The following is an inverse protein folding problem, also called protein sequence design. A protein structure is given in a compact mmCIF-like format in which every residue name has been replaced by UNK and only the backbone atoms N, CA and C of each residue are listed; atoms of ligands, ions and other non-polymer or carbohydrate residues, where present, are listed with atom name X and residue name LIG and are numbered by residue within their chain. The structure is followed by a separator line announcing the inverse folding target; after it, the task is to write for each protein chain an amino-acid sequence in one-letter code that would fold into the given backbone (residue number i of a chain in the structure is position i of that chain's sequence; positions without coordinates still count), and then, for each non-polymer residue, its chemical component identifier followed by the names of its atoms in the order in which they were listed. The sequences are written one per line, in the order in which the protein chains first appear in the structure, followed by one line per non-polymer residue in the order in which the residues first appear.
data_IF_451342033033
#
_entry.id   IF_451342033033
#
_cell.length_a   1.000
_cell.length_b   1.000
_cell.length_c   1.000
_cell.angle_alpha   90.00
_cell.angle_beta   90.00
_cell.angle_gamma   90.00
#
_symmetry.space_group_name_H-M   'P 1'
#
loop_
_entity.id
_entity.type
_entity.pdbx_description
1 polymer ?
#
# COMPACT_ATOMS: atom_id res chain seq x y z
N UNK A 1 4.51 -14.23 24.33
CA UNK A 1 5.11 -13.89 23.20
C UNK A 1 4.70 -13.51 22.06
N UNK A 2 5.36 -12.61 21.50
CA UNK A 2 5.08 -11.50 20.34
C UNK A 2 4.69 -12.08 18.86
N UNK A 3 3.81 -12.67 17.98
CA UNK A 3 4.34 -12.88 16.42
C UNK A 3 4.04 -11.50 15.63
N UNK A 4 4.67 -11.00 14.56
CA UNK A 4 4.28 -10.20 14.08
C UNK A 4 5.06 -10.10 12.67
N UNK A 5 4.81 -9.58 11.16
CA UNK A 5 5.45 -9.90 10.09
C UNK A 5 6.40 -8.59 9.82
N UNK A 6 6.00 -7.65 10.30
CA UNK A 6 6.41 -5.97 10.49
C UNK A 6 6.82 -5.32 11.60
N UNK A 7 8.09 -5.99 12.35
CA UNK A 7 8.32 -5.30 13.75
C UNK A 7 8.32 -4.01 13.49
N UNK A 8 8.50 -3.31 12.51
CA UNK A 8 9.28 -2.34 12.65
C UNK A 8 8.91 -1.18 11.10
N UNK A 9 7.51 -1.47 11.42
CA UNK A 9 7.15 -0.59 9.93
C UNK A 9 7.41 0.54 9.43
N UNK A 10 7.42 1.29 10.31
CA UNK A 10 8.15 2.71 10.33
C UNK A 10 9.18 3.04 11.04
N UNK A 11 10.42 2.02 11.20
CA UNK A 11 11.74 1.90 11.46
C UNK A 11 11.60 1.50 12.31
N UNK A 12 13.33 1.52 12.95
CA UNK A 12 13.53 1.00 14.70
C UNK A 12 12.95 1.60 15.44
N UNK A 13 12.22 2.46 15.57
CA UNK A 13 11.77 3.41 16.71
C UNK A 13 10.61 2.59 17.03
N UNK A 14 9.68 2.00 16.57
CA UNK A 14 8.66 1.30 16.56
C UNK A 14 9.34 -0.01 17.78
N UNK A 15 9.79 -0.65 17.71
CA UNK A 15 10.88 -1.45 18.12
C UNK A 15 10.55 -1.54 19.74
N UNK A 16 10.79 -0.58 20.33
CA UNK A 16 10.86 -0.54 21.85
C UNK A 16 9.65 -0.59 22.28
N UNK A 17 8.42 -0.51 21.73
CA UNK A 17 6.73 -0.63 22.79
C UNK A 17 6.76 -2.12 22.73
N UNK A 18 7.14 -3.26 21.85
CA UNK A 18 7.07 -4.61 21.33
C UNK A 18 8.18 -4.83 22.11
N UNK A 19 9.33 -4.65 22.27
CA UNK A 19 10.25 -5.46 23.37
C UNK A 19 9.80 -5.05 24.86
N UNK A 20 9.41 -3.65 25.06
CA UNK A 20 9.14 -3.29 26.44
C UNK A 20 8.11 -4.20 26.46
N UNK A 21 6.87 -4.66 26.15
CA UNK A 21 6.27 -5.69 26.55
C UNK A 21 6.51 -7.38 26.63
N UNK A 22 7.82 -7.77 26.57
CA UNK A 22 8.71 -8.62 26.51
C UNK A 22 9.67 -9.22 27.63
N UNK A 23 10.08 -7.96 27.90
CA UNK A 23 10.86 -7.92 29.13
C UNK A 23 10.92 -6.92 29.94
N UNK A 24 10.42 -5.54 30.11
CA UNK A 24 9.51 -4.82 30.94
C UNK A 24 10.71 -3.69 30.84
N UNK A 25 11.00 -3.36 29.16
CA UNK A 25 12.98 -2.66 29.41
C UNK A 25 13.78 -2.75 29.62
N UNK A 26 14.28 -4.27 29.60
CA UNK A 26 15.31 -4.56 30.22
C UNK A 26 16.58 -4.52 29.28
N UNK A 27 16.16 -4.50 28.17
CA UNK A 27 17.33 -4.85 26.91
C UNK A 27 17.39 -3.19 25.89
N UNK A 28 16.34 -2.06 26.17
CA UNK A 28 16.16 -1.18 25.25
C UNK A 28 15.35 0.40 25.94
N UNK A 29 15.60 0.01 27.43
CA UNK A 29 15.22 0.56 28.10
C UNK A 29 13.85 0.96 28.90
N UNK A 30 13.57 1.54 29.94
CA UNK A 30 12.23 1.31 30.90
C UNK A 30 11.77 2.71 29.92
N UNK A 31 12.14 3.60 29.17
CA UNK A 31 11.34 4.57 28.53
C UNK A 31 11.33 4.80 27.42
N UNK A 32 10.54 5.10 26.42
CA UNK A 32 10.61 5.29 24.81
C UNK A 32 11.48 7.21 25.08
N UNK A 33 11.67 7.83 25.95
CA UNK A 33 12.80 8.97 25.78
C UNK A 33 14.07 8.19 26.15
N UNK A 34 14.41 7.29 27.10
CA UNK A 34 16.07 6.39 27.37
C UNK A 34 16.24 5.83 25.85
N UNK A 35 15.18 5.60 24.96
CA UNK A 35 15.63 4.31 23.76
C UNK A 35 15.63 5.71 22.84
N UNK A 36 15.25 6.28 22.53
CA UNK A 36 15.60 7.47 21.65
C UNK A 36 16.65 8.48 21.94
N UNK A 37 17.16 8.75 23.11
CA UNK A 37 18.28 9.18 23.07
C UNK A 37 19.48 8.47 23.27
N UNK A 38 19.62 7.40 23.63
CA UNK A 38 20.16 5.87 23.35
C UNK A 38 20.89 6.15 21.82
N UNK A 39 19.65 5.81 21.17
CA UNK A 39 20.03 5.16 19.70
C UNK A 39 19.60 6.10 18.33
N UNK A 40 18.90 7.26 18.84
CA UNK A 40 18.67 8.07 17.66
C UNK A 40 18.69 9.47 18.16
N UNK A 41 19.40 10.31 16.58
CA UNK A 41 19.28 11.43 16.57
C UNK A 41 17.84 12.64 16.26
N UNK A 42 17.63 13.60 16.98
CA UNK A 42 16.34 14.34 16.32
C UNK A 42 16.53 15.21 14.96
N UNK A 43 15.61 14.15 14.02
CA UNK A 43 15.92 14.77 12.69
C UNK A 43 14.67 16.05 12.28
N UNK A 44 13.94 16.34 12.50
CA UNK A 44 12.73 17.24 11.83
C UNK A 44 12.91 17.88 13.45
N UNK A 45 13.06 19.05 13.15
CA UNK A 45 12.43 19.58 14.70
C UNK A 45 12.32 20.89 14.63
N UNK A 46 11.54 21.41 15.34
CA UNK A 46 11.08 23.26 15.18
C UNK A 46 11.66 23.78 16.98
N UNK A 47 11.72 24.68 17.31
CA UNK A 47 12.26 25.22 18.73
C UNK A 47 11.38 24.61 19.47
N UNK A 48 10.69 23.83 19.77
CA UNK A 48 9.94 23.47 20.66
C UNK A 48 9.54 21.77 20.76
N UNK A 49 9.08 21.43 19.86
CA UNK A 49 8.95 20.01 19.46
C UNK A 49 10.11 19.08 18.21
N UNK A 50 10.35 17.84 18.41
CA UNK A 50 10.49 16.97 17.41
C UNK A 50 9.87 16.54 16.72
N UNK A 51 9.61 16.41 15.33
CA UNK A 51 9.15 15.14 14.96
C UNK A 51 9.18 14.14 14.05
N UNK A 52 10.67 14.18 14.30
CA UNK A 52 10.98 12.66 13.21
C UNK A 52 12.49 12.60 14.31
N UNK A 53 12.78 11.31 13.74
CA UNK A 53 13.78 10.98 14.76
C UNK A 53 14.78 10.03 13.37
N UNK A 54 16.19 10.32 13.71
CA UNK A 54 16.79 9.10 12.59
C UNK A 54 17.71 8.52 13.55
N UNK A 55 17.48 7.36 13.48
CA UNK A 55 18.89 6.06 14.09
C UNK A 55 20.42 6.66 14.10
N UNK A 56 21.12 6.50 15.01
CA UNK A 56 22.58 6.67 15.25
C UNK A 56 23.19 5.68 14.04
N UNK A 57 24.10 6.01 13.63
CA UNK A 57 25.12 4.85 13.53
C UNK A 57 25.33 4.28 13.72
N UNK A 58 25.56 2.72 13.84
CA UNK A 58 25.61 1.57 14.20
C UNK A 58 24.38 1.12 15.05
N UNK A 59 23.20 1.51 15.66
CA UNK A 59 22.27 1.58 16.07
C UNK A 59 21.39 0.23 15.77
N UNK A 60 21.05 0.05 14.24
CA UNK A 60 20.75 -1.11 14.15
C UNK A 60 21.22 -2.40 14.92
N UNK A 61 22.77 -2.73 14.31
CA UNK A 61 23.70 -3.75 14.93
C UNK A 61 23.36 -3.54 16.36
N UNK A 62 23.38 -2.71 17.37
CA UNK A 62 23.35 -2.61 18.91
C UNK A 62 21.94 -3.10 19.02
N UNK A 63 21.07 -2.25 18.39
CA UNK A 63 19.31 -3.17 18.74
C UNK A 63 19.26 -4.64 18.61
N UNK A 64 19.87 -5.11 17.47
CA UNK A 64 19.73 -6.72 16.98
C UNK A 64 20.65 -7.15 17.92
N UNK A 65 22.03 -7.02 18.55
CA UNK A 65 22.59 -7.79 19.21
C UNK A 65 21.71 -7.48 20.98
N UNK A 66 21.56 -6.48 21.22
CA UNK A 66 20.75 -6.41 22.34
C UNK A 66 19.33 -7.59 22.26
N UNK A 67 18.50 -7.65 21.24
CA UNK A 67 17.22 -8.42 21.31
C UNK A 67 17.66 -9.99 21.13
N UNK A 68 18.53 -10.38 20.12
CA UNK A 68 19.05 -11.55 19.53
C UNK A 68 18.57 -12.54 20.53
N UNK A 69 18.74 -12.39 21.77
CA UNK A 69 18.17 -14.06 22.64
C UNK A 69 16.75 -13.85 23.00
N UNK A 70 15.98 -13.17 22.52
CA UNK A 70 14.84 -13.13 22.97
C UNK A 70 13.86 -12.72 21.39
N UNK A 71 14.66 -12.59 20.69
CA UNK A 71 13.84 -12.25 19.26
C UNK A 71 13.95 -13.20 18.31
N UNK A 72 13.89 -13.93 17.47
CA UNK A 72 14.03 -14.51 15.99
C UNK A 72 13.39 -14.37 14.95
N UNK A 73 14.10 -13.46 13.92
CA UNK A 73 14.13 -13.17 12.59
C UNK A 73 13.88 -14.26 11.88
N UNK A 74 12.82 -14.93 11.34
CA UNK A 74 12.52 -15.55 10.08
C UNK A 74 12.09 -15.25 9.07
N UNK A 75 12.16 -15.14 7.68
CA UNK A 75 11.92 -14.84 5.91
C UNK A 75 11.18 -16.30 6.20
N UNK A 76 9.88 -16.13 5.76
CA UNK A 76 9.64 -17.51 5.06
C UNK A 76 10.47 -17.89 4.09
N UNK A 77 10.94 -17.18 3.30
CA UNK A 77 11.87 -17.61 2.17
C UNK A 77 12.73 -18.29 2.02
N UNK A 78 13.50 -18.00 3.64
CA UNK A 78 14.41 -18.86 4.14
C UNK A 78 14.14 -19.84 3.98
N UNK A 79 13.01 -20.64 4.42
CA UNK A 79 12.23 -21.85 5.60
C UNK A 79 11.61 -22.38 4.78
N UNK A 80 11.01 -21.93 3.79
CA UNK A 80 9.40 -22.37 3.02
C UNK A 80 9.89 -22.17 1.78
N UNK A 81 9.50 -23.69 1.10
CA UNK A 81 9.44 -23.82 -0.51
C UNK A 81 8.44 -22.99 -0.69
N UNK A 82 8.46 -21.33 -1.56
CA UNK A 82 7.35 -20.42 -1.74
C UNK A 82 7.86 -20.21 -3.00
N UNK A 83 6.20 -20.48 -3.76
CA UNK A 83 6.12 -20.12 -5.33
C UNK A 83 6.70 -18.61 -5.83
N UNK A 84 7.41 -18.50 -7.00
CA UNK A 84 7.88 -17.51 -7.64
C UNK A 84 6.72 -16.35 -7.51
N UNK A 85 7.05 -15.69 -7.37
CA UNK A 85 6.68 -13.75 -6.81
C UNK A 85 6.81 -13.02 -8.25
N UNK A 86 5.98 -13.32 -9.34
CA UNK A 86 6.05 -12.67 -10.29
C UNK A 86 5.47 -10.81 -10.43
N UNK A 87 6.00 -10.15 -10.48
CA UNK A 87 5.46 -8.61 -10.53
C UNK A 87 4.84 -8.11 -11.74
N UNK A 88 4.09 -7.36 -12.36
CA UNK A 88 3.43 -6.93 -13.80
C UNK A 88 3.02 -5.94 -13.72
N UNK A 89 3.56 -5.33 -14.24
CA UNK A 89 2.93 -3.66 -13.93
C UNK A 89 2.45 -3.20 -15.29
N UNK A 90 1.18 -3.20 -15.68
CA UNK A 90 0.10 -2.94 -16.59
C UNK A 90 -0.18 -1.01 -16.72
N UNK A 91 0.46 -0.44 -17.92
CA UNK A 91 0.23 0.69 -17.77
C UNK A 91 -1.01 1.21 -18.68
N UNK A 92 -1.32 1.96 -17.59
CA UNK A 92 -2.87 2.79 -18.03
C UNK A 92 -2.37 4.15 -18.75
N UNK A 93 -2.42 4.63 -20.34
CA UNK A 93 -2.79 5.73 -20.56
C UNK A 93 -4.50 6.15 -20.66
N UNK A 94 -4.11 7.54 -20.17
CA UNK A 94 -5.43 8.27 -20.17
C UNK A 94 -5.13 8.77 -21.40
N UNK A 95 -6.39 8.81 -22.17
CA UNK A 95 -7.35 9.41 -23.30
C UNK A 95 -6.95 10.99 -23.26
N UNK A 96 -7.07 11.75 -24.31
CA UNK A 96 -6.95 13.04 -24.48
C UNK A 96 -7.75 13.79 -23.59
N UNK A 97 -9.17 13.62 -23.53
CA UNK A 97 -9.61 14.45 -22.17
C UNK A 97 -9.48 13.70 -21.09
N UNK A 98 -9.34 12.40 -20.60
CA UNK A 98 -8.91 12.42 -19.36
C UNK A 98 -8.14 12.62 -18.75
N UNK A 99 -6.48 12.88 -19.75
CA UNK A 99 -5.33 13.30 -19.37
C UNK A 99 -5.58 14.88 -18.72
N UNK A 100 -6.46 15.48 -20.11
CA UNK A 100 -6.54 16.91 -19.30
C UNK A 100 -6.78 17.45 -18.30
N UNK A 101 -8.51 16.51 -17.92
CA UNK A 101 -9.37 16.85 -16.24
C UNK A 101 -8.09 16.51 -15.65
N UNK A 102 -7.36 15.21 -15.44
CA UNK A 102 -6.27 14.37 -14.44
C UNK A 102 -5.25 15.43 -14.17
N UNK A 103 -5.22 16.25 -15.14
CA UNK A 103 -3.74 17.63 -15.01
C UNK A 103 -4.06 18.68 -14.18
N UNK A 104 -5.58 18.81 -15.06
CA UNK A 104 -5.94 20.35 -14.24
C UNK A 104 -6.36 19.79 -12.80
N UNK A 105 -7.31 18.77 -11.85
CA UNK A 105 -7.45 18.36 -10.99
C UNK A 105 -5.98 17.93 -10.38
N UNK A 106 -5.20 17.82 -10.69
CA UNK A 106 -3.89 17.05 -10.28
C UNK A 106 -3.21 19.03 -9.73
N UNK A 107 -2.73 19.49 -10.64
CA UNK A 107 -2.54 21.19 -10.62
C UNK A 107 -3.19 21.80 -9.26
N UNK A 108 -4.65 21.89 -9.75
CA UNK A 108 -5.39 22.60 -8.35
C UNK A 108 -5.22 21.89 -7.10
N UNK A 109 -5.08 20.54 -6.75
CA UNK A 109 -4.61 20.25 -5.82
C UNK A 109 -2.99 20.68 -5.35
N UNK A 110 -3.02 20.76 -6.29
CA UNK A 110 -1.03 20.78 -5.69
C UNK A 110 -0.85 22.12 -5.71
N UNK A 111 -0.90 23.38 -6.09
CA UNK A 111 -1.10 24.72 -6.01
C UNK A 111 -1.88 24.88 -4.85
N UNK A 112 -2.84 24.97 -4.04
CA UNK A 112 -3.67 24.63 -3.30
C UNK A 112 -2.91 24.39 -1.58
N UNK A 113 -1.87 23.45 -2.27
CA UNK A 113 -0.82 23.03 -0.79
C UNK A 113 0.47 23.95 -0.45
N UNK A 114 0.58 24.68 0.33
CA UNK A 114 1.84 25.37 0.55
C UNK A 114 2.70 24.30 1.42
N UNK A 115 3.92 24.04 0.31
CA UNK A 115 4.80 23.66 0.51
C UNK A 115 5.86 23.55 2.29
N UNK A 116 5.61 24.36 2.94
CA UNK A 116 5.87 24.61 4.42
C UNK A 116 5.22 24.35 5.49
N UNK A 117 4.12 23.95 4.67
CA UNK A 117 2.75 23.24 5.51
C UNK A 117 2.63 21.98 5.61
N UNK A 118 3.73 20.74 4.72
CA UNK A 118 3.54 19.67 4.22
C UNK A 118 3.56 18.37 5.24
N UNK A 119 2.54 18.23 6.35
CA UNK A 119 2.85 17.13 7.38
C UNK A 119 2.49 15.84 6.83
N UNK A 120 2.83 14.88 7.50
CA UNK A 120 2.68 13.72 7.02
C UNK A 120 1.04 13.35 7.18
N UNK A 121 0.31 13.79 7.80
CA UNK A 121 -1.33 13.46 7.85
C UNK A 121 -1.59 14.44 6.23
N UNK A 122 -1.13 15.87 6.01
CA UNK A 122 -1.56 16.35 4.87
C UNK A 122 -0.85 15.99 3.63
N UNK A 123 -0.11 15.08 3.28
CA UNK A 123 0.76 14.37 2.51
C UNK A 123 -0.62 13.21 2.21
N UNK A 124 -0.98 12.57 3.56
CA UNK A 124 -1.61 11.78 3.11
C UNK A 124 -3.12 11.72 2.47
N UNK A 125 -3.55 12.75 2.82
CA UNK A 125 -4.85 13.56 2.10
C UNK A 125 -4.69 13.82 0.76
N UNK A 126 -3.03 14.43 0.52
CA UNK A 126 -3.10 14.85 -0.77
C UNK A 126 -2.78 13.35 -1.43
N UNK A 127 -1.75 12.46 -1.28
CA UNK A 127 -1.72 11.36 -2.10
C UNK A 127 -3.28 10.48 -2.36
N UNK A 128 -4.16 10.78 -0.96
CA UNK A 128 -5.51 9.94 -1.33
C UNK A 128 -6.28 10.34 -2.57
N UNK A 129 -6.15 11.67 -2.29
CA UNK A 129 -6.64 12.70 -3.49
C UNK A 129 -6.86 12.32 -4.61
N UNK A 130 -4.99 12.00 -5.26
CA UNK A 130 -4.27 12.00 -6.35
C UNK A 130 -4.56 10.79 -6.72
N UNK A 131 -4.25 9.46 -5.68
CA UNK A 131 -5.07 8.12 -5.99
C UNK A 131 -6.22 8.02 -6.31
N UNK A 132 -7.55 9.07 -6.01
CA UNK A 132 -8.65 8.74 -6.48
C UNK A 132 -8.35 9.29 -8.02
N UNK A 133 -7.85 10.57 -8.47
CA UNK A 133 -7.59 10.79 -9.66
C UNK A 133 -7.21 9.47 -10.60
N UNK A 134 -6.00 8.96 -10.17
CA UNK A 134 -5.65 8.01 -11.02
C UNK A 134 -6.60 6.80 -11.02
N UNK A 135 -7.73 6.36 -10.10
CA UNK A 135 -8.84 5.40 -10.18
C UNK A 135 -10.13 6.23 -11.09
N UNK A 136 -9.77 7.29 -11.46
CA UNK A 136 -10.68 7.70 -12.56
C UNK A 136 -12.28 7.91 -11.76
N UNK A 137 -12.46 8.56 -10.66
CA UNK A 137 -13.37 9.18 -10.06
C UNK A 137 -12.43 9.79 -8.79
N UNK A 138 -13.19 10.97 -7.68
CA UNK A 138 -12.84 11.78 -6.86
C UNK A 138 -14.32 12.32 -6.14
N UNK A 139 -14.06 12.14 -4.64
CA UNK A 139 -15.16 12.57 -3.66
C UNK A 139 -15.16 13.85 -4.15
N UNK A 140 -16.25 14.75 -3.79
CA UNK A 140 -16.59 15.83 -3.50
C UNK A 140 -16.66 16.47 -2.03
N UNK A 141 -16.81 17.57 -1.42
CA UNK A 141 -17.34 17.60 -0.38
C UNK A 141 -18.56 16.84 0.37
N UNK A 142 -19.31 16.66 -0.24
CA UNK A 142 -20.56 16.16 0.06
C UNK A 142 -20.62 14.44 0.02
N UNK A 143 -18.89 14.40 -0.30
CA UNK A 143 -18.53 12.60 -0.25
C UNK A 143 -19.57 11.96 -1.52
N UNK A 144 -20.36 12.71 -2.20
CA UNK A 144 -20.39 11.78 -3.63
C UNK A 144 -19.05 12.08 -4.96
N UNK A 145 -18.94 10.30 -5.31
CA UNK A 145 -18.55 10.58 -6.13
C UNK A 145 -18.59 10.99 -7.82
N UNK A 146 -17.34 11.47 -7.79
CA UNK A 146 -17.22 12.10 -9.51
C UNK A 146 -16.65 11.69 -10.44
N UNK A 147 -16.92 10.75 -11.55
CA UNK A 147 -16.44 9.78 -12.81
C UNK A 147 -15.34 11.48 -13.31
N UNK A 148 -14.17 10.61 -13.02
CA UNK A 148 -13.35 11.67 -13.87
C UNK A 148 -13.14 11.12 -15.63
N UNK A 149 -12.63 9.57 -15.38
CA UNK A 149 -12.18 9.02 -17.00
C UNK A 149 -12.62 7.37 -16.23
N UNK A 150 -12.70 6.50 -17.07
CA UNK A 150 -13.11 4.91 -17.35
C UNK A 150 -11.49 4.43 -17.56
N UNK A 151 -10.50 4.94 -17.76
CA UNK A 151 -9.04 4.00 -18.63
C UNK A 151 -8.53 2.99 -17.74
N UNK A 152 -8.51 3.04 -16.21
CA UNK A 152 -8.34 2.50 -15.73
C UNK A 152 -9.25 1.07 -15.18
N UNK A 153 -10.54 1.44 -15.65
CA UNK A 153 -11.77 0.17 -15.89
C UNK A 153 -11.25 -0.65 -16.80
N UNK A 154 -10.98 0.14 -17.82
CA UNK A 154 -10.78 -0.63 -19.65
C UNK A 154 -9.78 -1.47 -19.50
N UNK A 155 -8.54 -0.99 -18.58
CA UNK A 155 -7.25 -1.60 -18.68
C UNK A 155 -7.70 -2.85 -17.63
N UNK A 156 -8.42 -2.68 -16.54
CA UNK A 156 -9.06 -3.88 -15.56
C UNK A 156 -9.21 -4.83 -16.59
N UNK A 157 -10.25 -4.47 -16.99
CA UNK A 157 -11.31 -5.59 -17.63
C UNK A 157 -10.38 -6.29 -19.10
N UNK A 158 -9.63 -5.63 -19.49
CA UNK A 158 -8.41 -5.99 -20.24
C UNK A 158 -7.44 -7.17 -20.04
N UNK A 159 -6.94 -7.10 -18.53
CA UNK A 159 -6.29 -7.69 -17.57
C UNK A 159 -6.87 -8.93 -17.61
N UNK A 160 -8.30 -8.95 -16.69
CA UNK A 160 -8.61 -10.05 -16.51
C UNK A 160 -9.51 -10.70 -17.96
N UNK A 161 -9.02 -10.24 -19.11
CA UNK A 161 -9.57 -10.97 -20.23
C UNK A 161 -8.74 -11.81 -20.55
N UNK A 162 -7.23 -11.50 -20.33
CA UNK A 162 -6.28 -12.29 -20.69
C UNK A 162 -5.77 -13.23 -19.69
N UNK A 163 -6.22 -13.43 -18.19
CA UNK A 163 -6.60 -14.51 -17.39
C UNK A 163 -7.35 -15.64 -17.91
N UNK A 164 -8.34 -15.38 -18.87
CA UNK A 164 -8.64 -16.81 -19.27
C UNK A 164 -9.19 -17.29 -18.90
N UNK A 165 -10.33 -16.77 -17.77
CA UNK A 165 -11.48 -17.91 -16.65
C UNK A 165 -10.18 -17.96 -15.30
N UNK A 166 -8.92 -17.60 -15.04
CA UNK A 166 -8.73 -18.12 -14.00
C UNK A 166 -8.56 -16.86 -13.31
N UNK A 167 -9.07 -17.32 -11.56
CA UNK A 167 -9.46 -16.71 -10.96
C UNK A 167 -8.47 -15.05 -10.12
N UNK A 168 -9.59 -14.29 -9.87
CA UNK A 168 -8.30 -13.03 -9.53
C UNK A 168 -8.71 -12.40 -8.32
N UNK A 169 -8.24 -12.16 -7.54
CA UNK A 169 -8.31 -11.28 -6.45
C UNK A 169 -7.85 -9.75 -6.51
N UNK A 170 -9.25 -8.78 -6.29
CA UNK A 170 -9.20 -7.57 -6.79
C UNK A 170 -8.48 -6.68 -5.60
N UNK A 171 -7.75 -6.07 -5.65
CA UNK A 171 -7.84 -4.99 -4.44
C UNK A 171 -8.18 -3.48 -5.18
N UNK A 172 -9.20 -2.84 -4.54
CA UNK A 172 -9.66 -2.03 -4.19
C UNK A 172 -9.39 -0.66 -3.34
N UNK A 173 -8.97 0.79 -2.93
CA UNK A 173 -8.76 1.14 -2.05
C UNK A 173 -10.05 2.00 -1.41
N UNK A 174 -11.13 2.57 -2.94
CA UNK A 174 -12.13 3.61 -2.27
C UNK A 174 -13.87 2.87 -2.85
N UNK A 175 -14.50 3.14 -2.12
CA UNK A 175 -15.56 2.76 -2.55
C UNK A 175 -16.28 2.30 -3.63
N UNK A 176 -16.15 3.92 -4.38
CA UNK A 176 -16.06 4.01 -5.99
C UNK A 176 -15.54 3.63 -6.83
N UNK A 177 -14.38 2.73 -6.62
CA UNK A 177 -13.35 2.01 -7.12
C UNK A 177 -14.57 0.52 -7.54
N UNK A 178 -14.52 0.48 -5.89
CA UNK A 178 -15.48 -0.97 -5.89
C UNK A 178 -16.92 -0.95 -6.45
N UNK A 179 -17.42 0.27 -6.16
CA UNK A 179 -19.03 0.53 -7.10
C UNK A 179 -18.98 0.24 -8.88
N UNK A 180 -17.17 1.07 -9.25
CA UNK A 180 -17.73 0.99 -10.20
C UNK A 180 -17.04 -0.22 -11.19
N UNK A 181 -15.92 -1.21 -10.56
CA UNK A 181 -15.55 -2.70 -11.04
C UNK A 181 -16.75 -3.25 -10.47
N UNK A 182 -17.92 -3.35 -10.22
CA UNK A 182 -18.88 -4.40 -9.95
C UNK A 182 -19.93 -3.65 -10.78
N UNK A 183 -20.16 -2.17 -11.25
CA UNK A 183 -21.04 -2.56 -12.42
C UNK A 183 -20.30 -2.69 -13.69
N UNK A 184 -18.88 -2.81 -13.91
CA UNK A 184 -17.84 -3.09 -14.95
C UNK A 184 -17.91 -4.20 -15.08
N UNK A 185 -18.23 -5.38 -14.19
CA UNK A 185 -18.08 -6.69 -14.13
C UNK A 185 -19.82 -7.21 -14.22
N UNK A 186 -20.62 -6.50 -13.98
CA UNK A 186 -22.01 -7.25 -13.83
C UNK A 186 -22.30 -7.77 -15.34
N UNK A 187 -21.98 -7.22 -16.54
CA UNK A 187 -22.81 -7.46 -17.81
C UNK A 187 -21.87 -9.12 -18.47
N UNK A 188 -20.75 -9.29 -17.39
CA UNK A 188 -19.23 -10.60 -17.95
C UNK A 188 -20.12 -11.42 -17.21
N UNK A 189 -21.38 -11.52 -16.42
CA UNK A 189 -22.08 -12.96 -15.90
C UNK A 189 -21.03 -13.71 -15.39
N UNK A 190 -20.04 -13.30 -14.81
CA UNK A 190 -18.94 -13.84 -13.64
C UNK A 190 -19.17 -14.03 -12.16
N UNK A 191 -18.91 -14.87 -11.42
CA UNK A 191 -19.54 -15.08 -10.01
C UNK A 191 -18.18 -13.99 -9.20
N UNK A 192 -18.81 -13.07 -9.21
CA UNK A 192 -17.64 -12.21 -8.44
C UNK A 192 -18.45 -11.48 -6.55
N UNK A 193 -17.97 -11.10 -5.78
CA UNK A 193 -18.29 -10.90 -4.31
C UNK A 193 -16.99 -10.32 -4.19
N UNK A 194 -17.28 -9.22 -2.99
CA UNK A 194 -16.73 -8.38 -2.16
C UNK A 194 -16.31 -8.91 -0.97
N UNK A 195 -15.40 -9.46 -0.63
CA UNK A 195 -15.11 -10.20 0.63
C UNK A 195 -15.26 -9.82 2.39
N UNK A 196 -16.24 -10.03 2.68
CA UNK A 196 -16.94 -10.14 3.92
C UNK A 196 -16.71 -10.68 5.44
N UNK A 197 -16.46 -12.04 4.80
CA UNK A 197 -16.44 -13.29 5.88
C UNK A 197 -15.91 -14.48 5.45
N UNK A 198 -15.85 -15.15 6.52
CA UNK A 198 -15.33 -16.60 6.20
C UNK A 198 -16.33 -17.36 5.36
N UNK A 199 -17.04 -17.24 5.04
CA UNK A 199 -18.46 -18.11 3.86
C UNK A 199 -17.60 -17.59 2.66
N UNK A 200 -17.18 -16.07 2.19
CA UNK A 200 -16.11 -15.82 1.32
C UNK A 200 -15.01 -16.56 1.15
N UNK A 201 -14.05 -16.27 1.76
CA UNK A 201 -13.04 -17.19 1.73
C UNK A 201 -12.81 -18.66 1.50
N UNK A 202 -14.55 -19.43 1.97
CA UNK A 202 -14.46 -20.53 2.29
C UNK A 202 -15.08 -21.02 0.30
N UNK A 203 -15.76 -20.21 0.08
CA UNK A 203 -16.64 -20.20 -1.39
C UNK A 203 -15.14 -19.51 -2.20
N UNK A 204 -13.75 -18.58 -2.39
CA UNK A 204 -12.99 -18.42 -2.73
C UNK A 204 -12.48 -19.76 -2.86
N UNK A 205 -11.90 -20.61 -1.66
CA UNK A 205 -11.11 -21.69 -1.89
C UNK A 205 -11.68 -23.07 -2.26
N UNK A 206 -12.54 -22.95 -2.46
CA UNK A 206 -13.59 -24.14 -3.19
C UNK A 206 -13.55 -23.79 -4.66
N UNK A 207 -13.27 -22.39 -4.94
CA UNK A 207 -13.32 -22.03 -6.91
C UNK A 207 -14.81 -22.09 -7.42
N UNK A 208 -15.64 -21.41 -6.26
CA UNK A 208 -16.79 -20.92 -6.68
C UNK A 208 -16.74 -19.52 -6.81
N UNK A 209 -15.77 -18.60 -6.85
CA UNK A 209 -15.73 -17.03 -6.95
C UNK A 209 -14.32 -17.11 -7.96
N UNK A 210 -15.01 -16.58 -9.26
CA UNK A 210 -14.33 -15.96 -10.21
C UNK A 210 -13.42 -14.91 -10.14
N UNK A 211 -14.07 -13.44 -9.55
CA UNK A 211 -13.45 -12.44 -9.05
C UNK A 211 -13.30 -12.36 -7.56
N UNK A 212 -13.04 -12.07 -6.49
CA UNK A 212 -12.77 -11.49 -5.24
C UNK A 212 -12.73 -10.30 -4.72
N UNK A 213 -12.89 -9.71 -4.67
CA UNK A 213 -13.24 -8.43 -4.56
C UNK A 213 -13.01 -7.88 -2.62
N UNK A 214 -11.73 -7.36 -2.66
CA UNK A 214 -10.95 -6.75 -1.00
C UNK A 214 -10.83 -5.27 -0.99
N UNK A 215 -10.63 -4.93 0.10
CA UNK A 215 -9.90 -3.36 0.87
C UNK A 215 -8.77 -4.70 1.41
N UNK A 216 -7.13 -3.54 0.97
CA UNK A 216 -6.02 -4.24 1.42
C UNK A 216 -6.46 -4.38 3.21
N UNK A 217 -6.94 -3.38 4.00
CA UNK A 217 -7.45 -3.27 5.51
C UNK A 217 -8.41 -4.39 5.72
N UNK A 218 -9.26 -5.14 4.86
CA UNK A 218 -9.71 -6.10 5.45
C UNK A 218 -9.02 -7.43 5.27
N UNK A 219 -7.59 -7.38 4.45
CA UNK A 219 -7.29 -8.61 4.71
C UNK A 219 -6.00 -8.86 5.59
N UNK A 220 -6.18 -8.04 6.92
CA UNK A 220 -5.49 -7.68 7.47
C UNK A 220 -5.17 -9.21 9.01
N UNK A 221 -6.49 -9.58 8.61
CA UNK A 221 -6.91 -10.50 10.02
C UNK A 221 -6.35 -11.72 9.17
N UNK A 222 -5.28 -12.27 9.01
CA UNK A 222 -4.97 -14.00 8.86
C UNK A 222 -5.62 -14.31 8.34
N UNK A 223 -6.39 -14.23 6.75
CA UNK A 223 -7.17 -14.60 5.79
C UNK A 223 -6.48 -16.15 5.02
N UNK A 224 -6.56 -17.11 4.60
CA UNK A 224 -5.74 -17.76 3.59
C UNK A 224 -6.98 -18.10 2.62
N UNK A 225 -6.16 -17.50 1.52
CA UNK A 225 -6.91 -17.18 0.38
C UNK A 225 -6.11 -18.01 -1.04
N UNK A 226 -5.06 -18.75 -0.26
CA UNK A 226 -3.82 -19.65 -1.56
C UNK A 226 -4.34 -20.73 -2.27
N UNK A 227 -5.58 -21.06 -2.17
CA UNK A 227 -6.23 -22.42 -2.39
C UNK A 227 -7.19 -22.00 -4.10
N UNK A 228 -7.67 -20.46 -3.86
CA UNK A 228 -8.39 -20.13 -4.67
C UNK A 228 -8.22 -19.77 -6.13
N UNK A 229 -6.91 -19.46 -5.74
CA UNK A 229 -6.35 -18.86 -7.33
C UNK A 229 -4.94 -18.22 -7.39
N UNK A 230 -3.85 -18.15 -7.71
CA UNK A 230 -2.82 -16.91 -8.10
C UNK A 230 -2.44 -16.01 -8.73
N UNK A 231 -3.34 -15.19 -9.21
CA UNK A 231 -3.96 -13.37 -9.96
C UNK A 231 -4.20 -12.83 -8.76
N UNK A 232 -2.96 -11.43 -8.63
CA UNK A 232 -3.68 -10.33 -7.67
C UNK A 232 -3.69 -9.07 -8.58
N UNK A 233 -5.06 -8.63 -9.00
CA UNK A 233 -5.15 -7.32 -9.40
C UNK A 233 -5.25 -6.31 -8.55
N UNK A 234 -4.03 -5.22 -8.62
CA UNK A 234 -4.13 -4.02 -7.52
C UNK A 234 -4.69 -2.66 -8.92
N UNK A 235 -6.19 -2.44 -8.63
CA UNK A 235 -7.04 -1.56 -9.19
C UNK A 235 -6.08 -0.27 -8.06
N UNK A 236 -6.84 -0.59 -7.17
CA UNK A 236 -6.23 0.56 -6.43
C UNK A 236 -5.01 0.73 -5.36
N UNK A 237 -4.04 1.41 -5.74
CA UNK A 237 -2.98 1.24 -4.81
C UNK A 237 -3.23 1.50 -3.37
N UNK A 238 -2.31 1.23 -2.80
CA UNK A 238 -2.23 1.96 -0.99
C UNK A 238 -0.90 2.34 -1.01
N UNK A 239 -0.42 3.31 -0.25
CA UNK A 239 0.50 3.87 0.29
C UNK A 239 1.66 3.03 1.71
N UNK A 240 0.72 2.06 2.09
CA UNK A 240 1.39 1.56 3.19
C UNK A 240 1.74 0.35 2.75
N UNK A 241 2.93 0.14 2.94
CA UNK A 241 4.09 -0.67 2.83
C UNK A 241 3.78 -1.89 3.68
N UNK A 242 3.09 -2.19 4.38
CA UNK A 242 2.50 -3.05 5.64
C UNK A 242 1.38 -3.61 5.04
N UNK A 243 0.38 -3.21 5.10
CA UNK A 243 -0.85 -3.42 3.71
C UNK A 243 -0.62 -3.92 2.51
N UNK A 244 0.10 -3.39 1.81
CA UNK A 244 0.35 -3.91 0.17
C UNK A 244 1.14 -5.41 0.92
N UNK A 245 2.19 -5.57 1.63
CA UNK A 245 2.89 -6.56 2.14
C UNK A 245 1.78 -7.51 2.11
N UNK A 246 1.12 -7.72 3.90
CA UNK A 246 0.45 -8.23 3.61
C UNK A 246 -0.89 -8.59 2.78
N UNK A 247 -1.62 -7.56 2.34
CA UNK A 247 -2.44 -7.99 1.25
C UNK A 247 -1.70 -9.57 0.05
N UNK A 248 -0.87 -9.04 -0.46
CA UNK A 248 -0.22 -9.75 -0.91
C UNK A 248 0.30 -10.88 -0.59
N UNK A 249 0.74 -11.61 0.60
CA UNK A 249 0.50 -13.03 1.26
C UNK A 249 -0.36 -13.28 1.99
N UNK A 250 -1.87 -13.05 1.34
CA UNK A 250 -3.03 -14.13 1.39
C UNK A 250 -2.99 -14.81 0.23
N UNK A 251 -2.06 -14.48 -0.96
CA UNK A 251 -2.24 -15.80 -1.99
C UNK A 251 -0.93 -16.08 -1.74
N UNK A 252 -0.03 -15.53 -1.82
CA UNK A 252 1.50 -15.62 -1.76
C UNK A 252 2.10 -16.32 -0.44
N UNK A 253 2.18 -17.77 -0.12
CA UNK A 253 2.33 -17.66 1.20
C UNK A 253 2.38 -19.35 0.69
N UNK A 254 2.93 -20.30 2.06
CA UNK A 254 3.05 -21.66 1.89
C UNK A 254 1.93 -22.67 1.42
N UNK A 255 2.20 -23.47 0.68
CA UNK A 255 1.23 -24.06 0.55
C UNK A 255 0.21 -23.48 -1.02
N UNK A 256 0.60 -22.82 -1.43
CA UNK A 256 0.38 -21.86 -2.78
C UNK A 256 1.19 -22.93 -4.09
N UNK A 257 0.65 -23.75 -4.87
CA UNK A 257 1.23 -24.54 -5.81
C UNK A 257 1.82 -23.81 -7.08
N UNK A 258 1.49 -22.34 -7.38
CA UNK A 258 1.50 -21.51 -8.70
C UNK A 258 2.46 -20.26 -8.24
N UNK A 259 3.21 -19.69 -9.37
CA UNK A 259 3.62 -18.44 -9.63
C UNK A 259 2.28 -17.89 -9.23
N UNK A 260 2.52 -16.71 -8.01
CA UNK A 260 1.52 -15.61 -7.98
C UNK A 260 2.14 -14.31 -8.87
N UNK A 261 1.16 -13.98 -9.91
CA UNK A 261 0.91 -12.81 -10.63
C UNK A 261 0.53 -11.40 -9.70
N UNK A 262 1.53 -10.70 -9.93
CA UNK A 262 0.39 -9.14 -9.05
C UNK A 262 0.66 -8.20 -9.99
N UNK A 263 -0.48 -8.47 -11.11
CA UNK A 263 -0.61 -7.19 -11.73
C UNK A 263 -0.62 -5.37 -10.90
N UNK A 264 -0.03 -4.94 -11.41
CA UNK A 264 -0.63 -3.66 -10.99
C UNK A 264 -1.23 -2.39 -12.39
N UNK A 265 -2.21 -1.99 -11.82
CA UNK A 265 -2.63 -1.05 -12.93
C UNK A 265 -2.25 0.27 -12.69
N UNK A 266 -1.40 1.01 -13.12
CA UNK A 266 -0.35 1.93 -13.04
C UNK A 266 -0.53 3.14 -14.06
N UNK A 267 -1.40 4.57 -13.69
CA UNK A 267 -1.58 5.71 -14.84
C UNK A 267 -0.05 6.10 -14.88
N UNK A 268 0.33 6.71 -16.22
CA UNK A 268 1.40 6.65 -16.54
C UNK A 268 1.34 8.42 -15.95
N UNK A 269 2.50 8.61 -15.20
CA UNK A 269 2.65 10.39 -15.26
C UNK A 269 1.76 10.48 -13.84
N UNK A 270 1.21 9.63 -13.32
CA UNK A 270 0.35 10.18 -12.33
C UNK A 270 0.71 9.29 -10.52
N UNK A 271 0.18 9.47 -10.02
CA UNK A 271 0.19 9.01 -8.70
C UNK A 271 0.60 7.74 -8.23
N UNK A 272 0.18 7.06 -9.58
CA UNK A 272 0.41 5.40 -9.42
C UNK A 272 1.88 5.16 -9.13
N UNK A 273 2.69 5.86 -10.54
CA UNK A 273 3.96 5.55 -10.40
C UNK A 273 4.85 5.71 -9.05
N UNK A 274 4.41 6.84 -8.63
CA UNK A 274 5.18 7.37 -7.28
C UNK A 274 5.19 6.05 -6.18
N UNK A 275 4.08 6.06 -6.35
CA UNK A 275 3.33 5.14 -5.06
C UNK A 275 4.58 3.14 -5.43
N UNK A 276 3.95 3.23 -6.60
CA UNK A 276 4.97 1.91 -6.75
C UNK A 276 6.47 1.54 -6.59
N UNK A 277 6.74 2.84 -7.19
CA UNK A 277 8.40 2.90 -6.64
C UNK A 277 8.65 3.36 -5.50
N UNK A 278 7.88 3.74 -4.41
CA UNK A 278 8.00 4.37 -3.06
C UNK A 278 8.24 2.88 -2.67
N UNK A 279 7.10 1.82 -2.87
CA UNK A 279 6.54 0.63 -2.28
C UNK A 279 8.12 -0.67 -2.68
N UNK A 280 8.57 -0.45 -3.77
CA UNK A 280 9.60 -1.42 -4.15
C UNK A 280 10.89 -0.70 -3.50
N UNK A 281 11.31 0.33 -2.98
CA UNK A 281 11.89 1.19 -1.62
C UNK A 281 12.79 0.07 -1.09
N UNK A 282 12.97 -0.06 -0.93
CA UNK A 282 13.97 -1.06 0.87
C UNK A 282 14.19 0.46 1.68
N UNK A 283 13.06 1.01 1.96
CA UNK A 283 13.06 2.18 2.92
C UNK A 283 11.76 2.53 3.07
N UNK A 284 12.09 4.00 4.63
CA UNK A 284 10.86 4.45 4.47
C UNK A 284 10.19 5.03 3.43
N UNK A 285 8.63 4.58 2.92
CA UNK A 285 7.72 4.63 2.37
C UNK A 285 7.12 6.09 2.33
N UNK A 286 6.92 6.43 3.71
CA UNK A 286 6.28 7.63 3.75
C UNK A 286 7.33 8.52 3.17
N UNK A 287 8.50 8.56 3.61
CA UNK A 287 9.70 9.90 3.27
C UNK A 287 9.46 9.95 1.45
N UNK A 288 9.84 8.46 0.70
CA UNK A 288 9.42 8.44 -0.53
C UNK A 288 9.04 9.38 -0.89
N UNK A 289 7.75 9.07 -0.42
CA UNK A 289 6.06 9.68 -0.90
C UNK A 289 6.21 11.06 -0.33
N UNK A 290 6.64 11.49 0.40
CA UNK A 290 6.65 12.74 0.65
C UNK A 290 7.78 13.57 -0.23
N UNK A 291 8.68 13.06 -0.61
CA UNK A 291 9.89 13.51 -1.70
C UNK A 291 8.99 13.59 -2.66
N UNK A 292 8.66 12.72 -3.43
CA UNK A 292 7.93 13.17 -4.40
C UNK A 292 6.62 13.88 -4.67
N UNK A 293 5.71 14.06 -3.45
CA UNK A 293 5.04 14.94 -3.40
C UNK A 293 5.22 16.17 -3.64
N UNK A 294 6.45 16.81 -2.82
CA UNK A 294 7.48 18.07 -3.25
C UNK A 294 7.64 18.13 -4.30
N UNK A 295 8.52 17.05 -4.81
CA UNK A 295 8.60 17.60 -6.24
C UNK A 295 7.75 17.61 -7.25
N UNK A 296 6.17 17.11 -7.59
CA UNK A 296 4.99 17.53 -8.14
C UNK A 296 4.58 18.60 -7.68
N UNK A 297 4.47 18.90 -6.40
CA UNK A 297 3.97 20.70 -6.29
C UNK A 297 5.34 21.72 -6.58
N UNK A 298 6.43 21.56 -6.75
CA UNK A 298 7.63 22.43 -6.81
C UNK A 298 7.26 22.35 -8.58
N UNK A 299 6.93 21.58 -9.36
CA UNK A 299 6.78 21.10 -10.85
C UNK A 299 5.31 21.95 -11.81
N UNK A 300 4.70 21.86 -10.31
CA UNK A 300 3.03 22.17 -10.59
C UNK A 300 3.29 24.05 -10.46
N UNK A 301 4.12 24.84 -9.75
CA UNK A 301 4.05 25.91 -9.42
C UNK A 301 4.78 26.49 -10.56
N UNK A 302 6.34 25.81 -10.95
CA UNK A 302 7.04 26.51 -11.77
C UNK A 302 6.38 26.61 -13.22
N UNK A 303 5.81 25.79 -13.28
CA UNK A 303 4.60 25.72 -14.75
C UNK A 303 3.32 26.88 -14.56
N UNK A 304 3.36 27.11 -13.83
CA UNK A 304 2.43 28.31 -13.03
C UNK A 304 2.91 29.64 -13.43
N UNK A 305 4.06 30.07 -13.44
CA UNK A 305 4.91 31.36 -13.63
C UNK A 305 5.17 31.27 -15.14
#
# INVERSE_FOLDING_TARGET
VELTGTPSSNGLIDLWAQIYLLDGGERLGKTIGQYRERFFDPDKRNRTTIFSYAPKDGSLEYIQKAIGDICISMKSEDYLEMPERIYDEVPVVLDAPAAKAYKQLERELLLETDEGMITAGTAGVLTGKLLQLCNGAVYDSDRHALAIHQCKIEAFLEVLEQLNGQHALVFYNFQHDRDRLLAALEPLGLRVRVYQNTADEDAWNAGEIDVLMAHPASCAYGLNLQNGGHHIIWFGLVWSLEQYEQANKRLHRQGQKHPVVIHHLVVQGGMDEDVITALQRKGDTQEALMAALKARIKKAKEGAS
#
